data_IF_567193257931
#
_entry.id   IF_567193257931
#
_cell.length_a   1.000
_cell.length_b   1.000
_cell.length_c   1.000
_cell.angle_alpha   90.00
_cell.angle_beta   90.00
_cell.angle_gamma   90.00
#
_symmetry.space_group_name_H-M   'P 1'
#
loop_
_entity.id
_entity.type
_entity.pdbx_description
1 polymer ?
#
# COMPACT_ATOMS: atom_id res chain seq x y z
N UNK A 1 -11.02 15.40 26.24
CA UNK A 1 -10.33 14.18 25.66
C UNK A 1 -9.30 14.38 24.52
N UNK A 2 -8.71 14.68 24.24
CA UNK A 2 -7.56 15.16 22.84
C UNK A 2 -6.84 13.98 22.44
N UNK A 3 -6.46 13.28 23.71
CA UNK A 3 -5.43 12.15 23.83
C UNK A 3 -5.83 10.73 23.25
N UNK A 4 -6.78 10.33 23.51
CA UNK A 4 -7.78 9.07 23.01
C UNK A 4 -7.97 9.27 21.10
N UNK A 5 -8.05 10.05 20.36
CA UNK A 5 -7.53 10.15 19.14
C UNK A 5 -6.55 10.53 18.40
N UNK A 6 -5.50 10.85 19.09
CA UNK A 6 -4.15 10.86 18.94
C UNK A 6 -3.65 8.77 18.96
N UNK A 7 -3.65 8.41 20.12
CA UNK A 7 -3.23 7.16 20.13
C UNK A 7 -4.11 6.60 18.87
N UNK A 8 -5.70 6.03 18.62
CA UNK A 8 -6.54 5.70 17.53
C UNK A 8 -6.32 6.25 17.23
N UNK A 9 -5.67 7.54 16.30
CA UNK A 9 -4.77 7.39 14.58
C UNK A 9 -3.52 6.63 14.59
N UNK A 10 -2.68 6.77 15.41
CA UNK A 10 -1.14 6.16 15.22
C UNK A 10 -1.65 4.31 15.18
N UNK A 11 -2.50 3.68 16.01
CA UNK A 11 -2.88 2.36 15.69
C UNK A 11 -3.55 1.97 14.92
N UNK A 12 -4.31 3.17 13.42
CA UNK A 12 -4.66 2.41 12.05
C UNK A 12 -3.83 2.38 11.37
N UNK A 13 -2.38 3.50 11.50
CA UNK A 13 -1.53 3.36 10.40
C UNK A 13 -0.81 2.18 10.09
N UNK A 14 0.04 1.62 9.00
CA UNK A 14 0.40 0.65 8.48
C UNK A 14 1.75 0.85 7.46
N UNK A 15 2.81 1.28 7.98
CA UNK A 15 3.79 1.32 7.01
C UNK A 15 4.71 0.88 6.82
N UNK A 16 4.86 -0.23 5.51
CA UNK A 16 5.63 -1.56 5.08
C UNK A 16 5.80 -1.14 3.73
N UNK A 17 7.19 -1.92 3.12
CA UNK A 17 7.67 -1.97 2.08
C UNK A 17 7.96 -3.59 1.34
N UNK A 18 7.44 -3.97 0.50
CA UNK A 18 7.61 -5.35 0.00
C UNK A 18 8.98 -5.00 -1.17
N UNK A 19 10.27 -6.30 -0.52
CA UNK A 19 11.41 -6.56 -1.07
C UNK A 19 10.84 -7.97 -1.40
N UNK A 20 12.02 -8.45 -2.46
CA UNK A 20 11.99 -9.66 -3.68
C UNK A 20 13.26 -9.58 -4.26
N UNK A 21 13.52 -10.88 -5.01
CA UNK A 21 14.48 -10.93 -6.08
C UNK A 21 13.70 -10.37 -7.22
N UNK A 22 14.48 -9.91 -8.24
CA UNK A 22 14.01 -9.85 -9.63
C UNK A 22 13.10 -10.70 -10.09
N UNK A 23 11.73 -10.22 -10.58
CA UNK A 23 10.90 -10.91 -11.28
C UNK A 23 9.83 -11.72 -10.32
N UNK A 24 10.21 -11.62 -9.15
CA UNK A 24 9.25 -12.34 -8.11
C UNK A 24 7.82 -11.75 -8.26
N UNK A 25 7.27 -11.04 -9.47
CA UNK A 25 5.83 -10.39 -8.95
C UNK A 25 5.48 -9.27 -7.55
N UNK A 26 6.72 -8.30 -7.22
CA UNK A 26 6.68 -7.29 -6.58
C UNK A 26 5.46 -6.12 -7.04
N UNK A 27 5.64 -6.10 -8.62
CA UNK A 27 5.05 -5.10 -8.80
C UNK A 27 3.32 -5.87 -9.13
N UNK A 28 2.90 -6.93 -9.23
CA UNK A 28 1.82 -7.80 -9.31
C UNK A 28 0.89 -7.27 -8.17
N UNK A 29 1.92 -7.81 -6.87
CA UNK A 29 1.14 -7.98 -5.70
C UNK A 29 0.92 -6.38 -5.70
N UNK A 30 1.69 -5.30 -5.40
CA UNK A 30 1.45 -3.92 -5.09
C UNK A 30 0.09 -3.54 -6.11
N UNK A 31 0.03 -3.94 -7.21
CA UNK A 31 -1.39 -3.68 -7.95
C UNK A 31 -2.42 -4.39 -7.59
N UNK A 32 -1.88 -5.38 -6.71
CA UNK A 32 -3.48 -5.97 -5.88
C UNK A 32 -3.90 -4.95 -4.53
N UNK A 33 -2.73 -4.93 -3.44
CA UNK A 33 -3.12 -4.19 -3.00
C UNK A 33 -3.22 -2.84 -2.87
N UNK A 34 -3.43 -2.31 -4.31
CA UNK A 34 -3.94 -1.28 -4.64
C UNK A 34 -5.00 -0.99 -4.69
N UNK A 35 -5.89 -2.07 -5.59
CA UNK A 35 -7.30 -2.37 -6.28
C UNK A 35 -8.21 -2.60 -4.66
N UNK A 36 -7.02 -3.42 -4.04
CA UNK A 36 -8.36 -3.90 -2.71
C UNK A 36 -8.42 -2.41 -1.64
N UNK A 37 -7.25 -1.51 -1.78
CA UNK A 37 -7.31 0.09 -1.19
C UNK A 37 -8.41 0.81 -1.68
N UNK A 38 -8.95 0.48 -2.79
CA UNK A 38 -9.68 1.59 -4.09
C UNK A 38 -9.08 2.32 -4.47
N UNK A 39 -7.73 2.17 -4.61
CA UNK A 39 -6.51 3.24 -4.94
C UNK A 39 -6.05 2.64 -6.44
N UNK A 40 -7.54 2.67 -7.22
CA UNK A 40 -7.54 2.32 -9.18
C UNK A 40 -6.42 3.19 -9.93
N UNK A 41 -6.62 4.00 -9.85
CA UNK A 41 -5.66 5.08 -10.30
C UNK A 41 -4.08 5.33 -9.64
N UNK A 42 -3.75 4.84 -9.09
CA UNK A 42 -2.49 4.26 -8.49
C UNK A 42 -2.10 2.92 -8.67
N UNK A 43 -3.04 1.98 -8.76
CA UNK A 43 -2.77 0.70 -9.17
C UNK A 43 -2.47 0.54 -10.68
N UNK A 44 -3.14 1.11 -11.63
CA UNK A 44 -3.12 1.57 -13.21
C UNK A 44 -1.31 2.17 -13.67
N UNK A 45 -1.24 3.02 -12.59
CA UNK A 45 0.01 3.52 -12.99
C UNK A 45 1.36 2.98 -12.91
N UNK A 46 1.41 2.12 -11.44
CA UNK A 46 2.33 0.61 -11.33
C UNK A 46 2.65 -0.42 -12.46
N UNK A 47 1.39 -1.00 -12.76
CA UNK A 47 1.79 -1.48 -14.57
C UNK A 47 2.57 -1.09 -15.56
N UNK A 48 2.22 0.35 -15.82
CA UNK A 48 3.03 1.44 -16.61
C UNK A 48 4.13 2.08 -17.06
N UNK A 49 4.39 1.44 -15.49
CA UNK A 49 6.29 2.09 -15.13
C UNK A 49 7.20 0.53 -15.46
N UNK A 50 7.31 0.25 -16.67
CA UNK A 50 8.38 -1.01 -17.38
C UNK A 50 9.77 0.52 -17.81
#
# INVERSE_FOLDING_TARGET
MSGSNFVNEINKRRTFAIISHPDAGKTTITEKVLLYGQALQTAGTVKGKK
#
